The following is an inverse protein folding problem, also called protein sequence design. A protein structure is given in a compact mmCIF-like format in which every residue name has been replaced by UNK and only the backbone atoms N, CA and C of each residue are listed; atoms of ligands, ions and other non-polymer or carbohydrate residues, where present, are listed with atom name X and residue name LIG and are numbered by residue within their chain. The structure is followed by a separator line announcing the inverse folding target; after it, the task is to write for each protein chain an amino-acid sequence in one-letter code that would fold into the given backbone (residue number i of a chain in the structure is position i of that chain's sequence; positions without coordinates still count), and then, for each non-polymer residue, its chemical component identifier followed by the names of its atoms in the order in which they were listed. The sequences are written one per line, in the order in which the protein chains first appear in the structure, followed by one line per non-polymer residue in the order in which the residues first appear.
data_IF_247629219740
#
_entry.id   IF_247629219740
#
_cell.length_a   1.000
_cell.length_b   1.000
_cell.length_c   1.000
_cell.angle_alpha   90.00
_cell.angle_beta   90.00
_cell.angle_gamma   90.00
#
_symmetry.space_group_name_H-M   'P 1'
#
loop_
_entity.id
_entity.type
_entity.pdbx_description
1 polymer ?
#
# COMPACT_ATOMS: atom_id res chain seq x y z
N UNK A 1 -27.42 -54.06 -5.06
CA UNK A 1 -26.15 -54.06 -6.04
C UNK A 1 -26.20 -53.58 -7.69
N UNK A 2 -25.48 -52.46 -7.82
CA UNK A 2 -25.69 -52.00 -9.17
C UNK A 2 -24.64 -50.93 -8.92
N UNK A 3 -23.70 -50.42 -9.96
CA UNK A 3 -22.13 -49.87 -9.90
C UNK A 3 -22.86 -49.15 -10.81
N UNK A 4 -22.56 -47.70 -11.00
CA UNK A 4 -22.54 -46.99 -12.30
C UNK A 4 -21.65 -45.50 -12.06
N UNK A 5 -20.58 -45.37 -12.06
CA UNK A 5 -19.58 -43.75 -13.25
C UNK A 5 -19.59 -42.87 -12.13
N UNK A 6 -18.55 -42.49 -11.76
CA UNK A 6 -17.88 -40.56 -11.75
C UNK A 6 -18.20 -39.80 -12.01
N UNK A 7 -18.43 -38.95 -11.66
CA UNK A 7 -18.62 -37.11 -12.25
C UNK A 7 -17.74 -36.62 -11.08
N UNK A 8 -16.58 -36.45 -11.68
CA UNK A 8 -15.39 -35.23 -11.14
C UNK A 8 -16.28 -34.18 -10.96
N UNK A 9 -16.47 -33.61 -10.67
CA UNK A 9 -17.13 -31.59 -9.81
C UNK A 9 -16.22 -31.00 -9.74
N UNK A 10 -16.11 -29.55 -10.56
CA UNK A 10 -14.93 -28.96 -10.96
C UNK A 10 -15.07 -28.30 -9.16
N UNK A 11 -13.41 -28.07 -8.96
CA UNK A 11 -13.02 -26.91 -8.25
C UNK A 11 -13.42 -25.27 -9.07
N UNK A 12 -14.10 -24.75 -9.35
CA UNK A 12 -14.72 -23.62 -9.82
C UNK A 12 -14.12 -22.59 -8.33
N UNK A 13 -12.73 -22.22 -8.38
CA UNK A 13 -12.47 -21.49 -7.72
C UNK A 13 -12.65 -20.01 -8.00
N UNK A 14 -13.80 -19.57 -6.89
CA UNK A 14 -14.20 -18.32 -7.27
C UNK A 14 -13.06 -17.12 -7.63
N UNK A 15 -12.04 -17.05 -8.52
CA UNK A 15 -11.22 -16.12 -9.08
C UNK A 15 -11.82 -14.59 -9.54
N UNK A 16 -12.79 -13.82 -8.22
CA UNK A 16 -13.08 -12.57 -8.79
C UNK A 16 -12.61 -11.51 -7.85
N UNK A 17 -11.89 -10.86 -8.59
CA UNK A 17 -11.05 -9.51 -7.84
C UNK A 17 -10.97 -8.91 -9.65
N UNK A 18 -11.79 -8.09 -9.93
CA UNK A 18 -11.01 -7.50 -11.38
C UNK A 18 -10.35 -6.64 -11.51
N UNK A 19 -9.52 -6.43 -10.46
CA UNK A 19 -8.15 -5.68 -10.74
C UNK A 19 -7.76 -6.34 -11.96
N UNK A 20 -7.16 -5.66 -12.61
CA UNK A 20 -6.08 -5.65 -13.83
C UNK A 20 -5.10 -6.11 -13.31
N UNK A 21 -4.79 -7.10 -13.04
CA UNK A 21 -3.56 -7.86 -12.44
C UNK A 21 -2.88 -8.26 -13.91
N UNK A 22 -1.48 -7.20 -14.38
CA UNK A 22 -0.85 -7.43 -15.54
C UNK A 22 -0.32 -8.74 -15.14
N UNK A 23 -1.05 -9.93 -15.10
CA UNK A 23 -0.32 -11.36 -15.19
C UNK A 23 0.20 -12.12 -14.27
N UNK A 24 0.12 -12.86 -14.09
CA UNK A 24 1.08 -13.89 -13.02
C UNK A 24 2.50 -13.52 -13.13
N UNK A 25 3.65 -13.05 -11.94
CA UNK A 25 4.26 -13.04 -12.61
C UNK A 25 5.36 -14.24 -12.22
N UNK A 26 5.98 -14.58 -13.09
CA UNK A 26 6.65 -15.80 -13.41
C UNK A 26 7.98 -16.14 -13.62
N UNK A 27 8.56 -16.83 -12.71
CA UNK A 27 10.28 -16.84 -13.19
C UNK A 27 10.25 -18.24 -13.88
N UNK A 28 11.69 -18.01 -14.77
CA UNK A 28 11.91 -18.70 -16.08
C UNK A 28 13.01 -19.40 -16.08
N UNK A 29 13.64 -19.84 -14.68
CA UNK A 29 14.82 -20.86 -14.83
C UNK A 29 16.28 -19.81 -14.21
N UNK A 30 17.02 -21.01 -14.06
CA UNK A 30 18.24 -20.21 -13.21
C UNK A 30 18.95 -19.46 -14.48
N UNK A 31 19.64 -18.19 -14.31
CA UNK A 31 20.19 -18.10 -15.55
C UNK A 31 21.57 -17.99 -15.08
N UNK A 32 22.60 -18.74 -15.83
CA UNK A 32 24.02 -18.44 -16.31
C UNK A 32 24.35 -17.21 -17.14
N UNK A 33 24.74 -16.61 -15.82
CA UNK A 33 25.48 -15.03 -16.59
C UNK A 33 26.86 -15.67 -16.89
N UNK A 34 27.41 -15.43 -18.19
CA UNK A 34 28.74 -15.39 -18.53
C UNK A 34 29.55 -14.38 -17.87
N UNK A 35 29.11 -13.68 -17.26
CA UNK A 35 29.93 -12.63 -16.45
C UNK A 35 29.91 -12.90 -15.05
N UNK A 36 29.38 -14.24 -14.05
CA UNK A 36 28.70 -14.44 -12.70
C UNK A 36 28.48 -13.43 -12.38
N UNK A 37 27.69 -12.25 -12.90
CA UNK A 37 27.13 -10.92 -12.35
C UNK A 37 25.37 -11.34 -11.54
N UNK A 38 25.09 -12.68 -12.70
CA UNK A 38 23.91 -12.83 -11.48
C UNK A 38 23.70 -14.40 -11.35
N UNK A 39 24.60 -14.74 -11.11
CA UNK A 39 24.84 -16.18 -10.52
C UNK A 39 24.20 -16.01 -9.23
N UNK A 40 23.40 -17.43 -8.93
CA UNK A 40 22.33 -17.77 -7.91
C UNK A 40 21.03 -16.37 -7.91
N UNK A 41 20.68 -15.84 -9.04
CA UNK A 41 19.88 -15.68 -9.51
C UNK A 41 18.58 -15.72 -10.19
N UNK A 42 17.53 -16.43 -9.99
CA UNK A 42 16.04 -16.33 -11.54
C UNK A 42 16.12 -15.00 -11.92
N UNK A 43 15.81 -15.62 -13.09
CA UNK A 43 15.42 -14.83 -14.25
C UNK A 43 13.45 -14.60 -13.68
N UNK A 44 12.84 -13.02 -13.29
CA UNK A 44 11.68 -12.68 -13.60
C UNK A 44 10.93 -11.97 -14.65
N UNK A 45 9.84 -12.84 -15.33
CA UNK A 45 8.94 -12.30 -16.57
C UNK A 45 7.57 -12.34 -16.52
N UNK A 46 7.17 -11.15 -16.72
CA UNK A 46 5.98 -11.29 -16.66
C UNK A 46 5.11 -11.67 -18.63
N UNK A 47 4.37 -12.55 -18.27
CA UNK A 47 3.36 -13.01 -20.16
C UNK A 47 2.60 -11.83 -19.93
N UNK A 48 3.11 -10.37 -20.59
CA UNK A 48 2.09 -9.60 -21.21
C UNK A 48 1.54 -10.20 -22.30
N UNK A 49 -0.03 -10.71 -22.33
CA UNK A 49 -0.99 -10.59 -23.41
C UNK A 49 -1.61 -9.75 -22.74
N UNK A 50 -1.46 -8.48 -23.49
CA UNK A 50 -2.36 -7.38 -23.56
C UNK A 50 -3.78 -8.07 -24.29
N UNK A 51 -4.92 -7.39 -23.79
CA UNK A 51 -6.08 -7.75 -24.27
C UNK A 51 -6.18 -7.28 -25.48
N UNK A 52 -6.55 -7.87 -26.47
CA UNK A 52 -7.15 -7.65 -27.94
C UNK A 52 -8.09 -6.21 -27.56
N UNK A 53 -7.99 -4.81 -27.83
CA UNK A 53 -8.83 -4.07 -27.66
C UNK A 53 -10.76 -4.32 -28.43
N UNK A 54 -11.52 -5.32 -27.59
CA UNK A 54 -12.33 -5.61 -27.85
C UNK A 54 -13.76 -4.07 -27.64
N UNK A 55 -14.20 -3.37 -28.59
CA UNK A 55 -14.77 -2.32 -28.41
C UNK A 55 -16.26 -2.77 -27.62
N UNK A 56 -16.17 -2.47 -26.49
CA UNK A 56 -17.38 -2.63 -25.83
C UNK A 56 -17.78 -1.62 -24.96
N UNK A 57 -19.14 -1.29 -25.05
CA UNK A 57 -19.78 -0.81 -24.33
C UNK A 57 -19.69 0.82 -23.43
N UNK A 58 -19.95 2.09 -23.46
CA UNK A 58 -20.29 2.88 -22.92
C UNK A 58 -21.54 2.50 -22.02
N UNK A 59 -21.30 1.86 -21.03
CA UNK A 59 -22.14 1.45 -20.22
C UNK A 59 -22.82 2.65 -19.24
N UNK A 60 -24.26 3.00 -19.51
CA UNK A 60 -24.75 4.01 -18.75
C UNK A 60 -24.66 4.01 -17.04
N UNK A 61 -24.00 5.36 -16.60
CA UNK A 61 -23.54 5.86 -15.23
C UNK A 61 -25.31 6.64 -15.23
N UNK A 62 -26.47 6.21 -14.96
CA UNK A 62 -28.11 6.42 -14.55
C UNK A 62 -28.32 6.46 -13.58
N UNK A 63 -28.30 6.84 -12.45
CA UNK A 63 -29.24 6.85 -11.32
C UNK A 63 -30.89 6.20 -11.59
N UNK A 64 -31.10 5.60 -10.84
CA UNK A 64 -32.39 4.96 -10.64
C UNK A 64 -32.47 3.63 -11.52
N UNK A 65 -33.02 2.43 -11.41
CA UNK A 65 -33.38 1.43 -12.26
C UNK A 65 -32.92 0.95 -13.04
N UNK A 66 -31.46 0.71 -13.24
CA UNK A 66 -31.09 -0.25 -13.93
C UNK A 66 -29.13 -0.18 -13.55
N UNK A 67 -28.21 -1.07 -13.23
CA UNK A 67 -27.00 -1.43 -13.49
C UNK A 67 -25.53 -0.77 -12.51
N UNK A 68 -26.01 -0.31 -11.72
CA UNK A 68 -24.72 0.07 -10.70
C UNK A 68 -24.79 -0.96 -9.46
N UNK A 69 -25.81 -1.11 -8.89
CA UNK A 69 -26.58 -1.96 -7.94
C UNK A 69 -25.77 -1.07 -6.37
N UNK A 70 -25.65 -2.20 -5.36
CA UNK A 70 -24.84 -1.69 -4.27
C UNK A 70 -23.16 -1.65 -4.29
N UNK A 71 -23.03 -1.93 -5.61
CA UNK A 71 -21.79 -1.57 -5.42
C UNK A 71 -21.23 -0.44 -5.43
N UNK A 72 -19.78 -0.74 -5.15
CA UNK A 72 -18.44 0.33 -4.74
C UNK A 72 -18.48 1.47 -6.05
N UNK A 73 -18.52 2.65 -5.64
CA UNK A 73 -18.15 3.01 -7.00
C UNK A 73 -17.04 2.83 -7.07
N UNK A 74 -15.33 2.95 -6.44
CA UNK A 74 -14.39 2.17 -6.78
C UNK A 74 -14.74 0.76 -8.09
N UNK A 75 -15.75 0.17 -7.77
CA UNK A 75 -15.90 -1.53 -8.26
C UNK A 75 -16.29 -0.84 -9.52
N UNK A 76 -17.47 0.13 -9.71
CA UNK A 76 -17.65 0.47 -10.83
C UNK A 76 -16.54 1.05 -11.52
N UNK A 77 -15.46 2.23 -11.31
CA UNK A 77 -14.72 2.47 -11.75
C UNK A 77 -13.47 1.41 -12.31
N UNK A 78 -13.40 0.56 -11.77
CA UNK A 78 -12.25 -0.24 -12.49
C UNK A 78 -12.88 -1.47 -13.33
N UNK A 79 -14.04 -1.50 -13.19
CA UNK A 79 -14.78 -2.05 -14.28
C UNK A 79 -14.82 -1.50 -15.59
N UNK A 80 -14.58 0.02 -15.84
CA UNK A 80 -14.47 1.02 -16.68
C UNK A 80 -13.50 0.17 -18.10
N UNK A 81 -13.60 0.05 -18.99
CA UNK A 81 -12.60 0.05 -20.06
C UNK A 81 -11.63 1.25 -20.11
N UNK A 82 -10.12 1.05 -19.79
CA UNK A 82 -9.31 2.18 -19.56
C UNK A 82 -8.27 1.94 -21.16
N UNK A 83 -8.36 2.80 -22.47
CA UNK A 83 -7.74 2.54 -23.46
C UNK A 83 -6.42 2.82 -23.18
N UNK A 84 -5.79 1.19 -23.81
CA UNK A 84 -4.12 1.57 -23.81
C UNK A 84 -3.72 2.69 -24.85
N UNK A 85 -3.21 4.05 -24.58
CA UNK A 85 -2.57 4.95 -25.09
C UNK A 85 -0.99 4.73 -25.07
N UNK A 86 -0.61 5.47 -26.24
CA UNK A 86 0.69 5.89 -26.42
C UNK A 86 1.57 5.97 -25.16
N UNK A 87 0.90 6.75 -24.17
CA UNK A 87 1.62 6.51 -22.66
C UNK A 87 1.72 5.76 -22.00
N UNK A 88 1.41 4.39 -22.41
CA UNK A 88 2.04 3.14 -21.87
C UNK A 88 2.91 2.25 -22.90
N UNK A 89 3.59 2.94 -23.95
CA UNK A 89 4.47 2.63 -24.68
C UNK A 89 5.92 2.78 -24.46
N UNK A 90 6.52 1.67 -24.01
CA UNK A 90 8.04 1.57 -24.08
C UNK A 90 8.51 3.02 -24.38
N UNK A 91 9.36 3.72 -23.16
CA UNK A 91 9.39 4.89 -23.58
C UNK A 91 11.34 4.50 -24.24
N UNK A 92 11.40 4.95 -25.26
CA UNK A 92 13.37 5.54 -25.79
C UNK A 92 13.92 6.19 -24.87
N UNK A 93 13.61 6.77 -24.23
CA UNK A 93 14.32 8.01 -22.59
C UNK A 93 13.91 7.37 -21.69
N UNK A 94 14.85 7.51 -21.16
CA UNK A 94 15.03 7.61 -19.43
C UNK A 94 13.63 8.18 -18.74
N UNK A 95 13.60 8.26 -17.72
CA UNK A 95 12.25 8.98 -16.99
C UNK A 95 12.99 10.35 -16.95
N UNK A 96 12.07 11.18 -17.56
CA UNK A 96 12.14 12.46 -17.34
C UNK A 96 11.99 12.96 -15.81
N UNK A 97 12.83 13.58 -15.19
CA UNK A 97 12.21 13.86 -13.62
C UNK A 97 11.22 14.94 -14.08
N UNK A 98 10.71 14.73 -12.64
CA UNK A 98 9.19 15.34 -12.38
C UNK A 98 9.59 16.88 -12.50
N UNK A 99 8.38 17.56 -13.24
CA UNK A 99 8.66 18.97 -13.40
C UNK A 99 8.45 19.92 -12.12
N UNK A 100 9.71 20.18 -11.48
CA UNK A 100 9.52 20.43 -10.47
C UNK A 100 10.54 19.96 -9.54
N UNK A 101 10.78 18.72 -9.54
CA UNK A 101 12.08 17.50 -8.61
C UNK A 101 11.42 16.23 -8.16
N UNK A 102 12.36 15.66 -7.36
CA UNK A 102 11.00 14.36 -6.59
C UNK A 102 10.24 15.16 -6.16
N UNK A 103 8.86 14.70 -6.26
CA UNK A 103 7.99 14.71 -5.07
C UNK A 103 8.55 14.81 -3.49
N UNK A 104 8.24 15.37 -3.23
CA UNK A 104 8.34 15.59 -1.51
C UNK A 104 8.71 13.65 -0.69
N UNK A 105 7.05 13.69 -1.24
CA UNK A 105 6.91 11.56 -1.04
C UNK A 105 8.03 10.92 -1.34
N UNK A 106 8.52 11.11 -2.44
CA UNK A 106 9.90 10.49 -2.89
C UNK A 106 10.83 10.58 -2.27
N UNK A 107 11.88 10.19 -0.89
CA UNK A 107 12.77 10.37 0.03
C UNK A 107 13.79 9.96 -1.22
N UNK A 108 15.25 10.74 -0.48
CA UNK A 108 16.53 10.05 -1.48
C UNK A 108 17.42 9.57 -0.55
N UNK A 109 18.10 9.33 -0.63
CA UNK A 109 19.54 8.86 0.22
C UNK A 109 19.98 9.79 -0.21
N UNK A 110 20.99 10.26 0.57
CA UNK A 110 21.72 11.07 0.68
C UNK A 110 23.41 10.90 0.58
N UNK A 111 24.39 11.08 -0.33
CA UNK A 111 25.28 10.44 -0.45
C UNK A 111 25.71 8.96 -1.35
N UNK A 112 26.57 8.07 -0.98
CA UNK A 112 26.59 6.73 -1.57
C UNK A 112 26.36 5.76 -0.59
N UNK A 113 25.89 4.91 -1.56
CA UNK A 113 25.56 3.53 -0.50
C UNK A 113 26.69 2.56 -0.90
N UNK A 114 27.55 2.19 0.28
CA UNK A 114 28.64 1.20 -0.21
C UNK A 114 28.02 0.19 -0.27
N UNK A 115 28.78 -1.11 -0.76
CA UNK A 115 28.33 -2.63 -1.19
C UNK A 115 28.65 -3.17 0.51
N UNK A 116 29.41 -2.60 1.47
CA UNK A 116 29.47 -3.39 2.53
C UNK A 116 28.19 -2.95 3.27
N UNK A 117 27.84 -0.98 3.22
CA UNK A 117 26.31 -1.12 3.93
C UNK A 117 25.12 -1.90 3.48
N UNK A 118 25.18 -2.06 2.13
CA UNK A 118 24.02 -2.58 1.27
C UNK A 118 23.97 -4.01 2.06
N UNK A 119 24.55 -5.15 2.03
CA UNK A 119 24.95 -6.35 2.46
C UNK A 119 24.86 -6.14 3.74
N UNK A 120 24.67 -5.43 4.82
CA UNK A 120 24.92 -5.38 6.13
C UNK A 120 23.75 -5.57 6.03
N UNK A 121 23.30 -4.99 5.49
CA UNK A 121 21.72 -4.40 6.26
C UNK A 121 20.27 -5.88 6.56
N UNK A 122 20.22 -6.94 5.75
CA UNK A 122 19.35 -8.09 6.54
C UNK A 122 20.52 -8.53 7.85
N UNK A 123 21.64 -8.25 8.43
CA UNK A 123 21.76 -8.78 9.42
C UNK A 123 21.68 -7.42 10.76
N UNK A 124 21.62 -6.21 10.18
CA UNK A 124 21.39 -5.10 10.70
C UNK A 124 19.40 -5.33 11.17
N UNK A 125 18.65 -5.48 10.41
CA UNK A 125 17.72 -5.52 10.48
C UNK A 125 17.50 -6.57 11.91
N UNK A 126 17.92 -7.98 11.44
CA UNK A 126 17.96 -9.03 12.53
C UNK A 126 18.06 -8.66 13.55
N UNK A 127 18.98 -8.17 13.92
CA UNK A 127 19.99 -7.40 14.97
C UNK A 127 19.12 -6.58 15.81
N UNK A 128 18.33 -5.48 15.35
CA UNK A 128 18.33 -4.15 15.75
C UNK A 128 16.23 -4.33 15.88
N UNK A 129 15.77 -5.21 15.29
CA UNK A 129 14.63 -5.54 14.97
C UNK A 129 13.97 -6.96 15.15
N UNK A 130 14.82 -7.74 15.47
CA UNK A 130 14.55 -9.18 15.01
C UNK A 130 14.38 -10.37 14.06
N UNK A 131 14.49 -11.32 13.87
CA UNK A 131 14.43 -12.18 13.05
C UNK A 131 13.45 -12.57 11.99
N UNK A 132 11.88 -11.55 12.56
CA UNK A 132 10.63 -11.50 11.68
C UNK A 132 11.15 -10.32 10.95
N UNK A 133 11.86 -9.12 10.93
CA UNK A 133 11.82 -8.39 9.93
C UNK A 133 13.07 -8.94 9.15
N UNK A 134 14.11 -9.44 9.61
CA UNK A 134 14.80 -9.87 8.55
C UNK A 134 14.75 -10.72 7.47
N UNK A 135 13.77 -11.82 7.43
CA UNK A 135 12.83 -12.50 6.79
C UNK A 135 12.28 -11.79 5.76
N UNK A 136 11.73 -10.98 5.88
CA UNK A 136 11.33 -9.69 5.06
C UNK A 136 11.81 -8.86 3.73
N UNK A 137 13.14 -9.00 4.21
CA UNK A 137 13.62 -8.32 2.81
C UNK A 137 14.09 -8.96 1.50
N UNK A 138 13.82 -8.89 0.79
CA UNK A 138 13.99 -9.35 -0.48
C UNK A 138 14.69 -8.47 -1.21
N UNK A 139 16.03 -9.33 -2.18
CA UNK A 139 17.24 -8.80 -2.95
C UNK A 139 17.21 -9.04 -4.37
N UNK A 140 16.91 -7.73 -5.23
CA UNK A 140 16.39 -8.07 -6.53
C UNK A 140 17.85 -7.25 -7.02
N UNK A 141 18.09 -7.85 -8.14
CA UNK A 141 19.10 -7.32 -9.37
C UNK A 141 18.36 -6.70 -10.73
N UNK A 142 18.51 -5.34 -10.69
CA UNK A 142 18.16 -5.00 -12.61
C UNK A 142 19.45 -4.97 -13.44
N UNK A 143 19.39 -6.43 -14.45
CA UNK A 143 20.65 -6.31 -15.41
C UNK A 143 20.04 -5.92 -16.61
N UNK A 144 20.76 -5.04 -18.20
CA UNK A 144 20.17 -5.48 -19.15
C UNK A 144 18.88 -5.44 -19.26
N UNK A 145 18.48 -4.19 -18.38
CA UNK A 145 16.76 -4.23 -18.61
C UNK A 145 15.98 -5.41 -18.04
N UNK A 146 16.25 -6.63 -17.64
CA UNK A 146 15.77 -7.24 -16.75
C UNK A 146 15.95 -7.17 -15.12
N UNK A 147 14.64 -7.84 -14.56
CA UNK A 147 14.58 -8.28 -12.83
C UNK A 147 14.86 -9.64 -12.97
N UNK A 148 15.77 -9.99 -11.78
CA UNK A 148 16.40 -10.77 -11.39
C UNK A 148 16.07 -10.85 -9.77
N UNK A 149 15.50 -11.97 -9.32
CA UNK A 149 15.74 -12.11 -7.84
C UNK A 149 16.89 -13.20 -7.03
N UNK A 150 16.94 -13.19 -5.81
CA UNK A 150 18.07 -14.44 -5.32
C UNK A 150 17.01 -15.89 -5.29
N UNK A 151 18.13 -16.75 -5.26
CA UNK A 151 17.58 -18.21 -5.56
C UNK A 151 16.71 -18.55 -4.06
N UNK A 152 17.40 -18.08 -2.79
CA UNK A 152 16.81 -18.35 -1.19
C UNK A 152 15.36 -17.66 -1.33
N UNK A 153 14.76 -17.24 -2.52
CA UNK A 153 13.76 -16.61 -2.19
C UNK A 153 12.26 -17.42 -2.08
N UNK A 154 12.46 -18.21 -2.95
CA UNK A 154 11.42 -19.23 -3.15
C UNK A 154 11.44 -20.64 -2.13
N UNK A 155 12.14 -20.21 -0.80
CA UNK A 155 12.26 -21.59 -0.05
C UNK A 155 11.92 -20.58 1.48
N UNK A 156 11.94 -19.46 1.30
CA UNK A 156 12.14 -18.74 2.75
C UNK A 156 9.79 -17.82 2.55
N UNK A 157 9.61 -18.83 3.77
CA UNK A 157 8.00 -18.15 4.68
C UNK A 157 8.43 -16.63 4.33
N UNK A 158 7.38 -16.07 3.75
CA UNK A 158 7.21 -14.76 3.72
C UNK A 158 6.01 -14.84 4.77
N UNK A 159 5.59 -15.32 5.50
CA UNK A 159 4.84 -15.08 6.74
C UNK A 159 3.25 -14.42 6.36
N UNK A 160 3.35 -15.13 4.49
CA UNK A 160 2.06 -14.20 4.09
C UNK A 160 1.98 -13.01 3.53
N UNK A 161 3.21 -12.66 3.09
CA UNK A 161 3.50 -11.50 2.26
C UNK A 161 3.69 -11.78 1.02
N UNK A 162 3.98 -12.56 0.17
CA UNK A 162 3.58 -13.44 -1.30
C UNK A 162 3.28 -12.30 -2.24
N UNK A 163 1.39 -12.00 -1.68
CA UNK A 163 1.09 -11.37 -2.59
C UNK A 163 1.79 -9.98 -2.70
N UNK A 164 2.02 -9.27 -1.66
CA UNK A 164 3.10 -7.79 -1.73
C UNK A 164 4.17 -8.03 -2.46
N UNK A 165 4.76 -9.10 -2.01
CA UNK A 165 6.11 -9.50 -2.80
C UNK A 165 5.57 -9.40 -4.66
N UNK A 166 4.62 -9.93 -4.80
CA UNK A 166 4.46 -9.88 -6.04
C UNK A 166 3.87 -8.65 -6.73
N UNK A 167 2.95 -7.87 -5.73
CA UNK A 167 2.84 -6.29 -6.81
C UNK A 167 3.72 -5.47 -6.62
N UNK A 168 5.10 -6.16 -5.90
CA UNK A 168 6.32 -5.17 -6.27
C UNK A 168 6.99 -5.60 -7.36
N UNK A 169 6.98 -6.74 -7.60
CA UNK A 169 7.63 -7.47 -9.01
C UNK A 169 6.86 -6.50 -10.07
N UNK A 170 5.36 -6.72 -9.89
CA UNK A 170 5.03 -6.40 -11.39
C UNK A 170 4.96 -5.11 -11.93
N UNK A 171 5.13 -4.28 -10.25
CA UNK A 171 5.60 -2.42 -10.35
C UNK A 171 7.15 -2.37 -11.18
N UNK A 172 8.13 -2.88 -10.71
CA UNK A 172 9.30 -3.39 -11.21
C UNK A 172 9.38 -3.35 -12.54
N UNK A 173 8.80 -4.12 -13.30
CA UNK A 173 8.61 -5.36 -14.37
C UNK A 173 7.90 -4.04 -15.09
N UNK A 174 6.77 -3.34 -14.82
CA UNK A 174 5.77 -2.19 -15.60
C UNK A 174 7.22 -1.49 -15.59
N UNK A 175 7.75 -0.76 -14.49
CA UNK A 175 8.91 0.48 -14.92
C UNK A 175 10.11 -0.03 -15.82
N UNK A 176 10.62 -1.12 -15.44
CA UNK A 176 11.53 -1.73 -16.78
C UNK A 176 10.73 -1.93 -18.26
N UNK A 177 9.76 -1.78 -18.72
CA UNK A 177 9.03 -1.92 -19.74
C UNK A 177 9.05 -0.81 -20.10
N UNK A 178 8.47 -0.03 -19.24
CA UNK A 178 8.12 1.94 -19.61
C UNK A 178 9.79 2.49 -19.88
N UNK A 179 10.58 2.17 -18.64
CA UNK A 179 11.86 3.26 -18.48
C UNK A 179 12.45 2.07 -19.15
N UNK A 180 13.97 3.19 -19.36
CA UNK A 180 15.37 2.83 -19.43
C UNK A 180 15.98 2.58 -18.47
N UNK A 181 15.37 1.45 -17.20
CA UNK A 181 16.41 1.79 -15.97
C UNK A 181 17.92 1.10 -16.22
N UNK A 182 18.96 1.99 -15.58
CA UNK A 182 20.10 1.43 -15.55
C UNK A 182 20.04 -0.08 -14.56
N UNK A 183 21.54 -0.68 -14.72
CA UNK A 183 21.98 -1.93 -13.64
C UNK A 183 21.81 -1.68 -12.36
N UNK A 184 21.31 -2.07 -11.11
CA UNK A 184 21.15 -2.07 -10.26
C UNK A 184 20.85 -2.84 -9.30
N UNK A 185 21.47 -2.62 -8.24
CA UNK A 185 20.96 -3.99 -6.62
C UNK A 185 19.86 -3.08 -5.76
N UNK A 186 19.10 -3.73 -5.37
CA UNK A 186 17.85 -3.34 -4.95
C UNK A 186 17.66 -4.24 -3.54
N UNK A 187 17.21 -3.36 -2.63
CA UNK A 187 16.61 -4.51 -1.37
C UNK A 187 15.53 -3.77 -1.28
N UNK A 188 14.39 -4.69 -1.09
CA UNK A 188 13.08 -4.05 -0.83
C UNK A 188 12.75 -5.14 0.62
N UNK A 189 12.32 -4.01 1.56
CA UNK A 189 11.54 -4.17 2.65
C UNK A 189 9.91 -4.23 2.77
N UNK A 190 9.60 -5.53 3.02
CA UNK A 190 7.96 -5.86 3.50
C UNK A 190 7.32 -5.88 4.35
N UNK A 191 8.41 -5.19 5.24
CA UNK A 191 7.44 -5.21 6.88
C UNK A 191 6.69 -4.01 6.90
N UNK A 192 5.80 -3.84 8.15
CA UNK A 192 5.32 -2.52 7.96
C UNK A 192 6.15 -1.53 8.72
N UNK A 193 6.65 -0.40 8.85
CA UNK A 193 7.83 0.09 9.81
C UNK A 193 8.20 0.83 8.73
N UNK A 194 9.39 2.04 9.23
CA UNK A 194 10.55 2.61 8.77
C UNK A 194 12.31 2.61 9.53
N UNK A 195 12.38 1.55 9.06
CA UNK A 195 14.01 1.34 9.56
C UNK A 195 15.05 2.14 9.27
N UNK A 196 15.64 2.77 10.28
CA UNK A 196 16.38 3.83 10.02
C UNK A 196 17.33 3.63 9.21
N UNK A 197 18.36 4.64 8.54
CA UNK A 197 19.73 4.64 7.99
C UNK A 197 19.88 3.51 7.16
N UNK A 198 18.83 2.72 6.60
CA UNK A 198 19.13 1.25 5.80
C UNK A 198 18.94 1.95 4.14
N UNK A 199 19.09 1.69 3.02
CA UNK A 199 19.41 1.54 2.03
C UNK A 199 18.30 0.85 1.24
N UNK A 200 16.63 0.95 1.81
CA UNK A 200 15.91 0.10 1.64
C UNK A 200 14.49 0.91 1.08
N UNK A 201 14.32 -0.08 -0.06
CA UNK A 201 12.80 0.41 -0.95
C UNK A 201 11.89 0.14 0.38
N UNK A 202 10.99 0.45 0.63
CA UNK A 202 10.18 0.71 1.98
C UNK A 202 8.56 1.12 1.25
N UNK A 203 7.44 0.74 1.78
CA UNK A 203 6.12 1.62 1.75
C UNK A 203 6.16 2.63 2.86
N UNK A 204 7.22 2.61 3.40
CA UNK A 204 6.65 4.01 4.41
C UNK A 204 8.54 4.03 5.06
N UNK A 205 8.51 5.32 5.17
CA UNK A 205 9.66 5.82 5.81
C UNK A 205 9.40 7.09 6.39
N UNK A 206 10.41 6.91 7.55
CA UNK A 206 11.01 7.62 8.38
C UNK A 206 11.91 9.33 8.35
N UNK A 207 10.49 9.96 7.68
CA UNK A 207 11.44 11.62 7.65
C UNK A 207 12.67 12.19 8.74
N UNK A 208 12.33 11.87 9.62
CA UNK A 208 12.80 12.20 10.83
C UNK A 208 14.27 11.94 10.54
N UNK A 209 14.76 10.89 9.51
CA UNK A 209 15.98 10.32 9.40
C UNK A 209 16.45 10.84 7.84
N UNK A 210 17.48 11.78 7.82
CA UNK A 210 18.50 11.94 6.68
C UNK A 210 18.25 10.62 5.79
N UNK A 211 18.84 9.54 6.03
CA UNK A 211 18.78 8.09 5.41
C UNK A 211 17.84 7.22 5.41
N UNK A 212 17.03 7.70 5.57
CA UNK A 212 15.38 7.00 5.32
C UNK A 212 14.79 5.59 4.59
N UNK A 213 16.26 5.99 3.73
CA UNK A 213 15.83 5.07 2.35
C UNK A 213 14.52 5.42 1.56
N UNK A 214 14.03 4.59 0.63
CA UNK A 214 13.43 5.07 -0.50
C UNK A 214 11.97 4.83 -0.46
N UNK A 215 11.25 5.59 -0.65
CA UNK A 215 9.63 5.27 -0.74
C UNK A 215 9.48 4.83 -1.71
N UNK A 216 8.47 3.63 -1.85
CA UNK A 216 7.67 2.95 -3.06
C UNK A 216 6.73 2.92 -2.91
N UNK A 217 5.51 2.99 -4.15
CA UNK A 217 4.17 3.58 -4.20
C UNK A 217 3.09 1.99 -4.19
N UNK A 218 3.63 1.28 -3.22
CA UNK A 218 3.07 -0.59 -3.64
C UNK A 218 1.75 -0.38 -3.64
N UNK A 219 1.18 0.31 -2.62
CA UNK A 219 -0.26 0.29 -2.72
C UNK A 219 -1.06 1.22 -3.07
N UNK A 220 -0.09 2.07 -3.50
CA UNK A 220 -0.94 3.11 -4.50
C UNK A 220 -0.94 2.75 -6.25
N UNK A 221 -0.43 1.41 -6.40
CA UNK A 221 -0.29 0.75 -7.28
C UNK A 221 -1.11 -0.44 -7.41
N UNK A 222 -1.66 -1.20 -6.79
CA UNK A 222 -2.92 -2.01 -6.40
C UNK A 222 -3.99 -1.27 -6.39
N UNK A 223 -3.77 -0.35 -6.00
CA UNK A 223 -5.25 0.88 -5.81
C UNK A 223 -5.33 2.18 -7.07
N UNK A 224 -4.28 1.89 -8.57
CA UNK A 224 -4.05 2.69 -9.57
C UNK A 224 -5.48 2.59 -10.18
N UNK A 225 -5.99 3.42 -10.60
CA UNK A 225 -6.78 3.89 -11.43
C UNK A 225 -6.63 4.75 -12.98
N UNK A 226 -6.63 4.14 -14.33
CA UNK A 226 -6.31 5.12 -15.51
C UNK A 226 -7.07 6.64 -15.62
N UNK A 227 -6.48 6.98 -16.12
CA UNK A 227 -7.53 7.94 -16.43
C UNK A 227 -9.22 8.64 -16.52
N UNK A 228 -9.59 8.04 -17.19
CA UNK A 228 -10.95 7.44 -17.59
C UNK A 228 -11.58 6.57 -16.30
N UNK A 229 -11.02 5.09 -16.04
CA UNK A 229 -11.48 4.96 -14.85
C UNK A 229 -11.67 6.45 -13.18
N UNK A 230 -10.64 7.04 -13.54
CA UNK A 230 -10.74 7.86 -12.18
C UNK A 230 -11.81 9.43 -12.54
N UNK A 231 -12.17 9.44 -13.70
CA UNK A 231 -13.18 10.32 -14.03
C UNK A 231 -14.71 9.65 -13.55
N UNK A 232 -14.65 8.64 -14.23
CA UNK A 232 -15.68 7.67 -13.96
C UNK A 232 -16.06 7.88 -11.92
N UNK A 233 -15.17 7.37 -11.31
CA UNK A 233 -15.16 6.89 -9.89
C UNK A 233 -15.23 8.52 -9.32
N UNK A 234 -14.97 9.77 -9.99
CA UNK A 234 -15.14 11.17 -9.11
C UNK A 234 -16.78 11.27 -9.54
N UNK A 235 -17.31 11.15 -11.07
CA UNK A 235 -18.63 10.89 -11.36
C UNK A 235 -19.38 9.87 -10.52
N UNK A 236 -18.93 8.83 -10.20
CA UNK A 236 -20.29 8.42 -9.15
C UNK A 236 -19.87 8.60 -7.99
N UNK A 237 -18.92 8.95 -7.03
CA UNK A 237 -18.62 9.65 -6.03
C UNK A 237 -19.78 11.04 -5.95
N UNK A 238 -19.48 11.51 -6.65
CA UNK A 238 -20.50 13.44 -6.65
C UNK A 238 -22.02 12.62 -7.06
N UNK A 239 -22.13 11.76 -7.43
CA UNK A 239 -23.73 11.64 -7.70
C UNK A 239 -24.03 10.61 -6.74
N UNK A 240 -23.26 9.68 -5.72
CA UNK A 240 -23.86 9.13 -4.61
C UNK A 240 -23.50 9.85 -3.63
N UNK A 241 -22.25 10.44 -3.69
CA UNK A 241 -22.18 11.30 -1.95
C UNK A 241 -22.14 12.76 -2.32
N UNK A 242 -23.22 13.77 -3.02
CA UNK A 242 -22.86 15.18 -3.67
C UNK A 242 -22.52 16.68 -2.40
N UNK A 243 -21.23 17.07 -2.56
CA UNK A 243 -20.81 18.16 -2.09
C UNK A 243 -21.89 19.01 -1.14
N UNK A 244 -23.04 18.33 -0.39
CA UNK A 244 -24.06 19.20 -0.22
C UNK A 244 -24.20 19.54 1.07
N UNK A 245 -24.95 20.14 2.15
CA UNK A 245 -25.17 20.45 3.37
C UNK A 245 -26.17 19.07 4.09
N UNK A 246 -26.15 17.86 3.36
CA UNK A 246 -26.82 16.85 3.77
C UNK A 246 -25.73 15.77 4.01
N UNK A 247 -24.56 16.44 4.14
CA UNK A 247 -23.73 15.82 4.89
C UNK A 247 -23.46 15.21 6.73
N UNK A 248 -22.91 14.76 7.03
CA UNK A 248 -23.29 14.70 8.74
C UNK A 248 -22.36 15.72 9.04
N UNK A 249 -22.48 16.50 9.88
CA UNK A 249 -21.72 17.85 10.56
C UNK A 249 -20.59 17.19 11.56
N UNK A 250 -20.44 15.77 11.17
CA UNK A 250 -19.11 15.53 12.07
C UNK A 250 -18.04 15.30 11.61
N UNK A 251 -16.91 15.20 12.37
CA UNK A 251 -15.72 14.39 11.79
C UNK A 251 -15.50 13.07 11.37
N UNK A 252 -15.41 12.26 10.58
CA UNK A 252 -15.23 11.02 10.95
C UNK A 252 -13.76 10.16 10.97
N UNK A 253 -13.78 9.12 11.82
CA UNK A 253 -12.41 8.38 12.06
C UNK A 253 -12.67 7.11 12.21
N UNK A 254 -12.11 5.76 11.29
CA UNK A 254 -11.99 4.76 11.56
C UNK A 254 -10.92 3.72 11.67
N UNK A 255 -10.81 3.35 12.81
CA UNK A 255 -9.24 2.54 12.04
C UNK A 255 -8.50 1.86 13.55
N UNK A 256 -7.44 0.72 13.53
CA UNK A 256 -6.98 0.15 14.67
C UNK A 256 -6.24 0.79 15.43
N UNK A 257 -5.61 0.74 16.73
CA UNK A 257 -4.82 1.21 17.66
C UNK A 257 -3.28 1.24 17.19
N UNK A 258 -3.30 1.25 15.51
CA UNK A 258 -1.69 1.02 15.19
C UNK A 258 -1.09 2.04 15.51
N UNK A 259 0.48 2.25 15.95
CA UNK A 259 0.86 3.67 16.51
C UNK A 259 2.48 3.04 16.06
N UNK A 260 3.48 4.00 15.53
CA UNK A 260 4.90 3.44 15.65
C UNK A 260 5.56 3.78 16.88
N UNK A 261 5.04 4.71 17.98
CA UNK A 261 5.67 4.94 18.83
C UNK A 261 5.18 4.25 20.35
N UNK A 262 4.19 3.78 20.08
CA UNK A 262 4.04 3.02 20.86
C UNK A 262 3.32 1.37 20.37
N UNK A 263 3.98 0.45 20.71
CA UNK A 263 4.03 -0.84 20.22
C UNK A 263 4.95 -1.80 21.22
N UNK A 264 3.95 -2.69 22.09
CA UNK A 264 2.72 -3.06 22.21
C UNK A 264 1.98 -1.80 23.19
N UNK A 265 0.50 -1.58 22.68
CA UNK A 265 -0.37 -1.11 23.59
C UNK A 265 -0.73 -1.81 24.76
N UNK A 266 -0.70 -1.35 26.18
CA UNK A 266 -0.85 -1.95 27.25
C UNK A 266 -1.43 -0.97 28.24
N UNK A 267 -2.26 -1.53 29.18
CA UNK A 267 -3.19 -0.29 29.87
C UNK A 267 -2.93 0.63 30.26
N UNK A 268 -1.91 0.74 30.75
CA UNK A 268 -1.10 1.83 31.04
C UNK A 268 -0.63 2.80 30.17
N UNK A 269 -0.78 2.49 28.85
CA UNK A 269 -0.48 3.50 27.95
C UNK A 269 -1.65 3.62 26.78
N UNK A 270 -2.48 3.27 26.93
CA UNK A 270 -4.01 3.09 25.52
C UNK A 270 -4.43 4.46 25.52
N UNK A 271 -4.35 5.09 26.33
CA UNK A 271 -4.50 6.93 26.09
C UNK A 271 -3.29 7.50 25.66
N UNK A 272 -1.95 7.26 25.41
CA UNK A 272 -0.89 7.84 24.69
C UNK A 272 -0.82 7.58 23.54
N UNK A 273 -1.76 6.33 22.72
CA UNK A 273 -1.57 6.11 21.34
C UNK A 273 -2.50 7.57 20.93
N UNK A 274 -1.97 8.02 19.96
CA UNK A 274 -2.69 9.37 19.16
C UNK A 274 -4.21 9.11 18.87
N UNK A 275 -4.44 7.53 17.83
CA UNK A 275 -5.92 6.81 17.99
C UNK A 275 -6.39 6.55 18.79
N UNK A 276 -5.94 6.48 19.90
CA UNK A 276 -6.49 6.46 21.58
C UNK A 276 -7.30 7.49 22.01
N UNK A 277 -6.49 8.50 21.95
CA UNK A 277 -6.79 10.00 22.36
C UNK A 277 -8.38 10.25 21.04
N UNK A 278 -8.05 9.67 19.60
CA UNK A 278 -9.08 10.35 18.86
C UNK A 278 -10.22 9.63 19.24
N UNK A 279 -10.09 8.47 19.60
CA UNK A 279 -11.27 7.68 19.80
C UNK A 279 -11.96 7.73 21.09
N UNK A 280 -11.36 8.40 22.11
CA UNK A 280 -11.69 8.98 23.14
C UNK A 280 -12.38 10.45 23.09
N UNK A 281 -12.04 11.02 21.73
CA UNK A 281 -12.91 12.07 21.43
C UNK A 281 -14.29 11.93 20.77
N UNK A 282 -14.11 11.30 20.25
CA UNK A 282 -15.55 10.35 20.06
C UNK A 282 -16.70 10.08 20.97
N UNK A 283 -16.06 9.86 21.70
CA UNK A 283 -16.68 9.32 22.95
C UNK A 283 -17.34 10.65 23.71
N UNK A 284 -16.14 11.73 24.13
CA UNK A 284 -16.84 12.87 25.07
C UNK A 284 -17.67 14.00 24.27
N UNK A 285 -17.20 13.86 22.66
CA UNK A 285 -18.13 14.93 21.68
C UNK A 285 -18.58 13.97 20.56
N UNK A 286 -19.63 13.34 20.76
CA UNK A 286 -20.33 12.51 19.34
C UNK A 286 -21.10 13.26 18.79
N UNK A 287 -21.47 14.51 19.03
CA UNK A 287 -22.22 15.64 18.51
C UNK A 287 -21.25 16.23 17.02
N UNK A 288 -19.44 16.75 17.71
CA UNK A 288 -18.84 16.86 16.47
C UNK A 288 -17.70 15.69 16.16
N UNK A 289 -17.57 14.57 17.13
CA UNK A 289 -16.63 13.37 16.37
C UNK A 289 -17.41 11.80 16.48
N UNK A 290 -17.34 11.51 15.14
CA UNK A 290 -18.15 10.22 14.91
C UNK A 290 -16.19 9.32 14.59
N UNK A 291 -15.80 8.98 15.82
CA UNK A 291 -14.23 8.40 15.60
C UNK A 291 -14.26 7.40 16.41
N UNK A 292 -13.48 6.06 15.70
CA UNK A 292 -13.67 5.00 16.27
C UNK A 292 -12.54 3.75 16.26
N UNK A 293 -11.83 3.50 17.59
CA UNK A 293 -11.18 2.54 17.45
C UNK A 293 -12.30 0.96 16.97
N UNK A 294 -11.94 0.57 15.94
CA UNK A 294 -12.52 -0.82 15.27
C UNK A 294 -12.26 -1.95 15.86
N UNK A 295 -10.71 -2.40 16.25
CA UNK A 295 -10.17 -3.14 16.27
C UNK A 295 -8.82 -2.94 17.32
N UNK A 296 -8.12 -3.28 18.56
CA UNK A 296 -6.69 -3.33 19.32
C UNK A 296 -6.16 -4.54 18.76
N UNK A 297 -5.26 -4.17 17.51
CA UNK A 297 -4.36 -5.40 17.29
C UNK A 297 -3.24 -5.20 17.32
N UNK A 298 -2.24 -4.17 18.34
CA UNK A 298 -1.76 -3.87 18.78
C UNK A 298 -1.83 -4.31 20.59
N UNK A 299 -2.52 -4.62 21.00
CA UNK A 299 -2.75 -4.28 22.51
C UNK A 299 -2.06 -5.49 23.09
N UNK A 300 -1.80 -5.99 24.53
CA UNK A 300 -1.43 -6.86 25.17
C UNK A 300 -1.75 -6.27 26.82
N UNK A 301 -3.35 -6.06 26.15
CA UNK A 301 -3.95 -6.14 27.63
C UNK A 301 -3.95 -7.28 28.42
N UNK A 302 -3.72 -7.13 30.08
CA UNK A 302 -4.10 -8.08 30.62
C UNK A 302 -5.23 -8.40 30.93
N UNK A 303 -6.10 -7.32 31.49
CA UNK A 303 -6.96 -7.16 31.78
C UNK A 303 -8.49 -6.38 30.76
N UNK A 304 -9.64 -7.06 30.99
CA UNK A 304 -10.55 -5.79 30.50
C UNK A 304 -10.74 -4.33 30.27
N UNK A 305 -10.10 -3.56 31.26
CA UNK A 305 -10.10 -2.81 31.71
C UNK A 305 -10.32 -1.38 30.53
N UNK A 306 -9.38 -1.40 29.30
CA UNK A 306 -9.17 -0.27 28.14
C UNK A 306 -10.56 -1.05 27.35
N UNK A 307 -10.78 -2.06 27.07
CA UNK A 307 -12.20 -2.66 26.30
C UNK A 307 -13.39 -1.78 27.16
N UNK A 308 -13.40 -2.33 28.28
CA UNK A 308 -15.07 -1.10 29.18
C UNK A 308 -14.70 0.11 29.52
N UNK A 309 -13.27 0.62 29.23
CA UNK A 309 -13.43 2.08 28.81
C UNK A 309 -13.81 2.85 27.97
N UNK A 310 -12.80 2.04 26.50
CA UNK A 310 -12.71 2.56 25.31
C UNK A 310 -13.37 1.66 24.62
N UNK A 311 -14.37 0.72 24.52
CA UNK A 311 -15.18 0.00 23.39
C UNK A 311 -14.62 0.53 22.40
N UNK A 312 -14.72 -1.01 21.28
CA UNK A 312 -14.90 -0.49 20.17
C UNK A 312 -15.60 -0.04 19.33
N UNK A 313 -15.64 0.63 18.02
CA UNK A 313 -16.80 0.85 17.32
C UNK A 313 -17.48 -0.02 15.98
N UNK A 314 -18.25 0.41 14.84
CA UNK A 314 -18.58 -0.31 14.08
C UNK A 314 -17.59 0.23 13.03
N UNK A 315 -17.41 -0.81 11.79
CA UNK A 315 -16.64 -0.52 10.91
C UNK A 315 -17.87 0.11 9.90
N UNK A 316 -16.54 1.39 9.05
CA UNK A 316 -17.27 2.06 8.35
C UNK A 316 -16.74 1.62 6.79
N UNK A 317 -17.60 1.66 5.76
CA UNK A 317 -16.96 1.30 4.61
C UNK A 317 -16.55 2.28 4.00
N UNK A 318 -15.67 1.91 3.02
CA UNK A 318 -14.37 3.34 3.14
C UNK A 318 -15.33 4.11 2.24
N UNK A 319 -16.11 4.17 1.17
CA UNK A 319 -16.96 5.34 0.42
C UNK A 319 -17.72 6.31 1.18
N UNK A 320 -18.31 5.18 2.51
CA UNK A 320 -19.25 5.80 3.65
C UNK A 320 -18.57 6.89 4.01
N UNK A 321 -17.57 6.86 4.15
CA UNK A 321 -16.57 8.43 5.02
C UNK A 321 -17.22 9.73 4.33
N UNK A 322 -17.78 9.13 2.65
CA UNK A 322 -17.99 10.80 1.91
C UNK A 322 -19.55 11.24 2.38
N UNK A 323 -20.18 10.35 3.72
CA UNK A 323 -21.30 11.30 4.54
C UNK A 323 -20.65 12.03 5.31
N UNK A 324 -20.00 12.31 5.88
CA UNK A 324 -19.36 13.19 6.40
C UNK A 324 -18.65 14.29 6.15
N UNK A 325 -18.95 15.71 7.47
CA UNK A 325 -18.46 16.85 6.28
C UNK A 325 -17.26 16.83 6.48
N UNK A 326 -15.99 16.11 7.27
CA UNK A 326 -14.39 16.22 7.29
C UNK A 326 -14.23 14.55 7.70
N UNK A 327 -13.31 14.21 7.06
CA UNK A 327 -12.46 13.05 7.44
C UNK A 327 -11.06 13.20 8.23
N UNK A 328 -10.67 12.60 9.72
CA UNK A 328 -9.77 12.80 10.11
C UNK A 328 -8.64 11.35 9.45
N UNK A 329 -7.23 12.03 8.99
CA UNK A 329 -6.42 10.51 8.38
C UNK A 329 -5.19 10.82 9.68
N UNK A 330 -5.33 9.49 10.32
CA UNK A 330 -3.69 9.54 11.66
C UNK A 330 -2.73 8.35 11.21
N UNK A 331 -1.83 8.76 10.89
CA UNK A 331 -0.72 7.70 10.49
C UNK A 331 -0.94 6.56 11.72
N UNK A 332 -0.19 5.22 10.85
CA UNK A 332 -0.04 4.15 12.23
C UNK A 332 1.15 3.46 12.49
N UNK A 333 1.89 2.53 12.33
CA UNK A 333 2.80 2.14 12.42
C UNK A 333 4.44 2.87 11.25
N UNK A 334 3.47 3.43 10.56
CA UNK A 334 3.90 4.34 9.29
C UNK A 334 3.00 4.94 8.59
N UNK A 335 2.88 5.63 7.44
CA UNK A 335 2.17 6.28 6.75
C UNK A 335 0.40 5.56 6.87
N UNK A 336 -0.31 6.20 6.88
CA UNK A 336 -1.59 5.35 6.62
C UNK A 336 -1.70 5.28 5.31
N UNK A 337 -1.71 4.09 5.03
CA UNK A 337 -1.98 3.13 3.83
C UNK A 337 -3.46 4.09 3.03
N UNK A 338 -4.74 4.26 4.17
CA UNK A 338 -6.10 4.76 3.82
C UNK A 338 -5.97 6.18 3.09
N UNK A 339 -5.19 6.93 3.32
CA UNK A 339 -5.05 8.39 2.73
C UNK A 339 -4.87 8.29 1.05
N UNK A 340 -4.29 7.24 0.35
CA UNK A 340 -4.57 6.59 -0.82
C UNK A 340 -5.85 6.83 -1.59
N UNK A 341 -6.63 6.43 -1.20
CA UNK A 341 -8.04 6.40 -1.10
C UNK A 341 -8.86 8.04 -0.78
N UNK A 342 -8.75 7.95 0.16
CA UNK A 342 -9.26 9.25 0.97
C UNK A 342 -9.03 10.76 0.15
N UNK A 343 -7.65 10.09 -1.04
CA UNK A 343 -7.96 11.42 -2.02
C UNK A 343 -8.58 11.98 -2.94
N UNK A 344 -9.06 10.82 -3.69
CA UNK A 344 -10.19 10.46 -4.46
C UNK A 344 -11.73 11.04 -4.14
N UNK A 345 -11.80 11.43 -2.10
CA UNK A 345 -13.16 11.69 -2.12
C UNK A 345 -13.64 12.91 -2.06
N UNK A 346 -14.98 13.20 -1.86
CA UNK A 346 -15.65 14.25 -2.17
C UNK A 346 -15.65 14.55 -0.61
N UNK A 347 -14.76 13.93 0.19
CA UNK A 347 -15.17 15.04 1.87
C UNK A 347 -13.28 15.07 1.41
N UNK A 348 -13.70 16.74 2.36
CA UNK A 348 -11.67 17.47 3.25
C UNK A 348 -11.43 15.95 4.05
N UNK A 349 -10.51 15.78 3.79
CA UNK A 349 -9.01 15.53 4.62
C UNK A 349 -8.46 15.65 5.20
N UNK A 350 -8.56 15.66 6.51
CA UNK A 350 -7.48 16.34 7.93
C UNK A 350 -6.32 15.75 8.04
N UNK A 351 -4.95 14.99 6.71
CA UNK A 351 -4.51 14.58 7.77
C UNK A 351 -3.35 14.86 8.80
N UNK A 352 -3.16 14.36 9.75
CA UNK A 352 -2.15 14.82 11.06
C UNK A 352 -0.81 14.75 9.94
N UNK A 353 -0.19 15.88 9.82
CA UNK A 353 0.85 15.68 9.69
C UNK A 353 2.10 14.46 10.60
N UNK A 354 3.18 14.24 9.61
CA UNK A 354 3.92 12.88 10.05
C UNK A 354 5.08 13.87 10.61
N UNK A 355 5.46 13.49 11.90
CA UNK A 355 6.34 14.22 12.94
C UNK A 355 7.82 14.48 11.96
N UNK A 356 7.92 16.13 11.61
CA UNK A 356 8.83 16.54 11.36
C UNK A 356 9.68 16.51 12.42
N UNK A 357 10.93 15.77 12.50
CA UNK A 357 11.78 16.33 13.47
C UNK A 357 11.79 17.57 14.41
N UNK A 358 11.48 17.36 15.36
CA UNK A 358 11.87 19.05 16.75
C UNK A 358 13.02 19.20 15.96
N UNK A 359 13.61 20.41 15.32
CA UNK A 359 14.81 20.61 15.46
C UNK A 359 15.46 20.72 16.67
N UNK A 360 16.33 19.81 17.34
CA UNK A 360 16.53 19.59 18.36
C UNK A 360 15.86 20.85 19.95
N UNK A 361 14.76 20.19 20.49
CA UNK A 361 14.66 20.94 22.17
C UNK A 361 16.35 20.18 22.73
N UNK A 362 17.14 20.61 22.69
CA UNK A 362 18.18 20.70 23.16
C UNK A 362 18.55 22.07 24.35
N UNK A 363 17.63 22.67 24.30
CA UNK A 363 17.20 23.76 24.65
C UNK A 363 16.74 23.97 26.06
N UNK A 364 15.84 22.95 26.53
CA UNK A 364 14.52 22.98 27.69
C UNK A 364 14.88 22.29 28.88
N UNK A 365 16.19 21.68 29.11
CA UNK A 365 16.32 20.87 29.96
C UNK A 365 18.21 22.05 30.84
N UNK A 366 17.30 23.14 31.40
CA UNK A 366 18.54 23.66 32.33
C UNK A 366 17.98 24.01 33.50
#
# INVERSE_FOLDING_TARGET
MATIAALASAALASDKSPLMRLHPVRTMGRVNSSYNVAQDYWHIETNHTFPEVTDHRKGQLKRGDGGAGDRSCWVVAQDHVEPYSDFFAPRGTPAQPYPGGAPRFAWRWHGRISLQLFNSVPFVLRNRFGCNHCTLVLRYKVFGGRLYTDTNRRHRDLSGQEKEAEQIEEMMLAALHLFKVPNADVLVHLGDGAPEGLPLLQANIDRRFENAGFAIPKRMWEDALGPEQTSVLHECLETRYPRSDKRAARVAWRGTNTDVHIDPTVESNALDVVRGRLHLMGRWYPEIFDTHIVGWVQSKFTTQCVAQVLPTGSRVQLEDFNNFALIVDVDGNGWSDRMRLLAHYNTPVLKQASAVPEQGDEGRRS
#
